data_IF_672460300007
#
_entry.id   IF_672460300007
#
_cell.length_a   1.000
_cell.length_b   1.000
_cell.length_c   1.000
_cell.angle_alpha   90.00
_cell.angle_beta   90.00
_cell.angle_gamma   90.00
#
_symmetry.space_group_name_H-M   'P 1'
#
loop_
_entity.id
_entity.type
_entity.pdbx_description
1 polymer ?
#
# COMPACT_ATOMS: atom_id res chain seq x y z
N UNK A 1 -58.08 81.91 -12.83
CA UNK A 1 -57.08 81.27 -11.76
C UNK A 1 -58.15 80.12 -11.31
N UNK A 2 -57.35 79.16 -11.31
CA UNK A 2 -55.61 79.02 -11.48
C UNK A 2 -55.06 77.01 -11.82
N UNK A 3 -54.66 76.95 -13.17
CA UNK A 3 -53.93 76.00 -13.55
C UNK A 3 -52.82 75.66 -12.80
N UNK A 4 -52.79 76.34 -11.20
CA UNK A 4 -51.55 75.91 -10.53
C UNK A 4 -51.61 75.05 -9.62
N UNK A 5 -52.72 74.84 -9.41
CA UNK A 5 -53.00 73.82 -8.40
C UNK A 5 -52.69 72.00 -8.15
N UNK A 6 -53.30 71.36 -9.75
CA UNK A 6 -53.31 70.42 -10.32
C UNK A 6 -51.34 69.83 -10.74
N UNK A 7 -51.02 71.25 -11.32
CA UNK A 7 -49.35 70.29 -11.63
C UNK A 7 -48.67 70.10 -10.77
N UNK A 8 -48.98 70.62 -9.66
CA UNK A 8 -47.82 69.97 -7.99
C UNK A 8 -48.18 68.46 -7.55
N UNK A 9 -49.38 67.67 -7.43
CA UNK A 9 -49.88 66.39 -7.23
C UNK A 9 -49.38 65.68 -8.31
N UNK A 10 -49.17 65.78 -9.49
CA UNK A 10 -48.58 65.09 -10.61
C UNK A 10 -46.86 64.75 -10.64
N UNK A 11 -45.92 65.86 -10.44
CA UNK A 11 -44.87 66.02 -10.02
C UNK A 11 -44.61 65.23 -8.69
N UNK A 12 -44.78 65.07 -7.41
CA UNK A 12 -44.34 65.16 -6.21
C UNK A 12 -44.69 63.37 -6.72
N UNK A 13 -46.00 62.58 -7.13
CA UNK A 13 -45.95 61.35 -7.03
C UNK A 13 -45.31 60.50 -8.42
N UNK A 14 -44.48 61.22 -8.79
CA UNK A 14 -43.59 60.48 -9.89
C UNK A 14 -42.24 60.47 -9.46
N UNK A 15 -41.91 61.43 -8.88
CA UNK A 15 -40.80 61.64 -7.96
C UNK A 15 -40.49 60.11 -6.77
N UNK A 16 -41.59 60.29 -5.62
CA UNK A 16 -41.76 58.90 -5.18
C UNK A 16 -41.87 57.34 -5.70
N UNK A 17 -42.45 57.53 -6.95
CA UNK A 17 -41.88 56.21 -7.40
C UNK A 17 -40.71 55.73 -8.11
N UNK A 18 -40.29 57.22 -8.47
CA UNK A 18 -38.70 57.06 -9.14
C UNK A 18 -37.79 55.96 -7.85
N UNK A 19 -38.04 56.88 -6.67
CA UNK A 19 -37.08 56.40 -5.82
C UNK A 19 -37.35 55.25 -4.89
N UNK A 20 -39.11 54.79 -4.87
CA UNK A 20 -39.05 53.24 -4.91
C UNK A 20 -38.50 52.39 -5.49
N UNK A 21 -38.53 52.39 -6.96
CA UNK A 21 -38.14 51.70 -7.75
C UNK A 21 -36.11 51.10 -7.89
N UNK A 22 -35.66 52.34 -7.37
CA UNK A 22 -34.66 52.65 -7.14
C UNK A 22 -33.86 51.43 -6.12
N UNK A 23 -34.85 52.07 -5.25
CA UNK A 23 -34.42 51.26 -3.71
C UNK A 23 -35.06 49.89 -3.98
N UNK A 24 -35.81 49.45 -4.32
CA UNK A 24 -36.46 48.04 -5.00
C UNK A 24 -35.31 47.25 -5.48
N UNK A 25 -34.48 47.52 -6.82
CA UNK A 25 -33.44 47.10 -7.81
C UNK A 25 -31.80 47.17 -6.92
N UNK A 26 -31.54 48.51 -5.76
CA UNK A 26 -30.33 47.50 -4.81
C UNK A 26 -30.43 47.23 -3.74
N UNK A 27 -31.91 46.41 -2.77
CA UNK A 27 -32.25 45.72 -1.85
C UNK A 27 -32.23 44.36 -2.94
N UNK A 28 -33.06 44.13 -4.11
CA UNK A 28 -32.61 42.44 -4.65
C UNK A 28 -31.31 42.20 -5.24
N UNK A 29 -30.42 43.79 -5.59
CA UNK A 29 -29.09 42.84 -5.42
C UNK A 29 -28.12 42.82 -4.38
N UNK A 30 -28.58 43.33 -3.44
CA UNK A 30 -27.44 43.19 -2.08
C UNK A 30 -27.99 41.61 -1.36
N UNK A 31 -29.89 41.69 -1.68
CA UNK A 31 -30.46 40.21 -0.74
C UNK A 31 -29.81 38.85 -2.02
N UNK A 32 -29.46 39.21 -2.99
CA UNK A 32 -28.90 37.92 -3.95
C UNK A 32 -27.41 37.80 -3.87
N UNK A 33 -26.63 38.57 -3.29
CA UNK A 33 -25.19 38.57 -2.86
C UNK A 33 -25.26 37.80 -1.53
N UNK A 34 -26.30 37.77 -0.67
CA UNK A 34 -26.39 37.77 1.13
C UNK A 34 -26.48 35.71 0.59
N UNK A 35 -27.26 35.33 -0.36
CA UNK A 35 -27.56 33.96 -0.58
C UNK A 35 -26.41 32.95 -1.05
N UNK A 36 -25.20 33.78 -1.62
CA UNK A 36 -23.83 33.13 -2.32
C UNK A 36 -22.89 32.62 -1.44
N UNK A 37 -23.16 33.74 -0.02
CA UNK A 37 -22.08 33.79 0.68
C UNK A 37 -21.86 32.38 1.83
N UNK A 38 -23.25 31.57 2.57
CA UNK A 38 -22.83 30.53 3.14
C UNK A 38 -23.03 29.64 2.42
N UNK A 39 -22.99 29.76 1.82
CA UNK A 39 -22.16 28.57 0.58
C UNK A 39 -20.66 27.81 0.08
N UNK A 40 -19.86 29.07 0.23
CA UNK A 40 -18.51 29.60 0.08
C UNK A 40 -17.83 29.10 1.00
N UNK A 41 -18.88 29.78 2.58
CA UNK A 41 -18.22 29.70 4.11
C UNK A 41 -18.18 27.88 4.66
N UNK A 42 -19.04 26.96 3.64
CA UNK A 42 -18.91 25.66 4.30
C UNK A 42 -17.72 24.76 3.33
N UNK A 43 -17.66 25.39 2.41
CA UNK A 43 -16.23 24.81 1.76
C UNK A 43 -14.80 25.39 2.39
N UNK A 44 -15.13 26.57 3.20
CA UNK A 44 -13.68 26.98 3.82
C UNK A 44 -13.39 26.08 5.12
N UNK A 45 -14.50 25.49 5.73
CA UNK A 45 -13.76 25.15 7.12
C UNK A 45 -14.16 23.42 6.83
N UNK A 46 -14.04 23.11 5.38
CA UNK A 46 -13.21 21.91 5.25
C UNK A 46 -12.07 21.67 5.99
N UNK A 47 -10.91 22.32 6.54
CA UNK A 47 -9.68 22.66 7.31
C UNK A 47 -9.59 23.29 8.49
N UNK A 48 -9.58 22.09 9.50
CA UNK A 48 -9.11 21.69 10.92
C UNK A 48 -9.50 21.46 11.88
N UNK A 49 -10.79 20.16 11.35
CA UNK A 49 -10.65 18.95 12.45
C UNK A 49 -9.01 18.41 12.07
N UNK A 50 -8.17 18.63 13.26
CA UNK A 50 -6.81 18.50 12.92
C UNK A 50 -6.66 17.47 12.53
N UNK A 51 -5.64 17.78 11.04
CA UNK A 51 -5.65 16.48 9.74
C UNK A 51 -5.49 15.16 9.82
N UNK A 52 -6.63 14.70 10.13
CA UNK A 52 -6.72 13.43 10.67
C UNK A 52 -6.08 12.20 10.20
N UNK A 53 -5.21 11.60 10.41
CA UNK A 53 -4.44 10.65 10.38
C UNK A 53 -4.61 10.04 8.73
N UNK A 54 -4.16 9.96 7.60
CA UNK A 54 -4.63 10.08 6.26
C UNK A 54 -5.47 8.70 5.95
N UNK A 55 -4.75 7.74 7.08
CA UNK A 55 -4.67 6.03 6.85
C UNK A 55 -5.93 5.67 7.32
N UNK A 56 -6.63 7.03 8.55
CA UNK A 56 -7.28 6.34 9.31
C UNK A 56 -9.16 6.17 7.88
N UNK A 57 -9.14 6.82 6.72
CA UNK A 57 -9.89 7.37 6.47
C UNK A 57 -9.86 6.84 4.75
N UNK A 58 -8.80 6.47 4.61
CA UNK A 58 -8.05 5.97 3.28
C UNK A 58 -8.55 4.88 2.64
N UNK A 59 -9.15 5.27 1.35
CA UNK A 59 -9.64 3.78 0.60
C UNK A 59 -8.05 3.23 0.08
N UNK A 60 -7.71 1.79 0.43
CA UNK A 60 -7.01 1.30 -0.09
C UNK A 60 -6.91 0.29 -1.17
N UNK A 61 -6.08 0.33 -2.26
CA UNK A 61 -5.81 -0.75 -3.30
C UNK A 61 -5.16 -1.34 -3.29
N UNK A 62 -5.16 -2.83 -2.92
CA UNK A 62 -4.34 -3.59 -2.95
C UNK A 62 -4.22 -4.36 -4.49
N UNK A 63 -2.84 -4.54 -4.69
CA UNK A 63 -2.41 -4.68 -6.07
C UNK A 63 -1.62 -5.94 -6.05
N UNK A 64 -2.26 -7.28 -7.07
CA UNK A 64 -0.68 -8.09 -7.21
C UNK A 64 -0.31 -7.68 -8.68
N UNK A 65 0.96 -7.74 -8.19
CA UNK A 65 1.73 -7.06 -9.89
C UNK A 65 1.93 -7.41 -11.04
N UNK A 66 2.28 -8.97 -10.85
CA UNK A 66 2.11 -9.99 -11.86
C UNK A 66 0.78 -10.04 -12.76
N UNK A 67 -0.31 -9.89 -11.80
CA UNK A 67 -1.87 -10.14 -12.87
C UNK A 67 -2.52 -8.82 -12.96
N UNK A 68 -1.74 -7.73 -12.90
CA UNK A 68 -2.40 -6.12 -12.71
C UNK A 68 -2.51 -5.37 -14.63
N UNK A 69 -1.12 -5.46 -15.09
CA UNK A 69 -1.51 -4.68 -16.10
C UNK A 69 0.17 -5.35 -16.63
N UNK A 70 0.38 -6.13 -17.73
CA UNK A 70 1.80 -6.25 -19.15
C UNK A 70 1.80 -5.05 -19.88
N UNK A 71 2.71 -4.50 -19.33
CA UNK A 71 3.15 -3.08 -20.54
C UNK A 71 4.28 -3.60 -21.33
N UNK A 72 4.83 -4.40 -21.33
CA UNK A 72 5.76 -5.24 -22.14
C UNK A 72 5.86 -6.42 -23.34
N UNK A 73 4.16 -6.77 -23.57
CA UNK A 73 4.52 -8.06 -23.92
C UNK A 73 4.75 -9.49 -23.67
N UNK A 74 5.35 -9.42 -22.57
CA UNK A 74 6.22 -10.67 -22.37
C UNK A 74 5.18 -11.63 -21.43
N UNK A 75 4.18 -11.29 -20.93
CA UNK A 75 2.79 -11.83 -20.20
C UNK A 75 2.50 -11.56 -18.55
N UNK A 76 3.82 -10.97 -18.61
CA UNK A 76 3.82 -10.65 -16.54
C UNK A 76 3.05 -9.38 -16.42
N UNK A 77 2.76 -8.77 -15.22
CA UNK A 77 2.57 -7.74 -15.07
C UNK A 77 3.50 -6.86 -14.19
N UNK A 78 3.54 -5.68 -14.66
CA UNK A 78 4.99 -5.10 -14.22
C UNK A 78 4.38 -3.52 -13.56
N UNK A 79 5.78 -3.03 -13.06
CA UNK A 79 5.45 -1.67 -12.60
C UNK A 79 5.21 -0.48 -13.59
N UNK A 80 5.46 -0.57 -14.59
CA UNK A 80 5.34 0.32 -15.70
C UNK A 80 3.19 -0.19 -16.19
N UNK A 81 3.20 -1.14 -16.03
CA UNK A 81 1.56 -1.61 -16.10
C UNK A 81 1.12 -0.36 -15.28
N UNK A 82 1.53 -0.70 -13.84
CA UNK A 82 0.88 -0.44 -12.67
C UNK A 82 1.16 1.35 -13.07
N UNK A 83 2.13 1.91 -13.62
CA UNK A 83 2.02 3.54 -13.81
C UNK A 83 0.98 4.33 -14.66
N UNK A 84 0.79 2.62 -15.67
CA UNK A 84 -0.29 3.84 -16.75
C UNK A 84 -1.50 3.40 -16.20
N UNK A 85 -2.17 2.77 -15.30
CA UNK A 85 -3.38 2.97 -14.53
C UNK A 85 -3.26 3.99 -13.77
N UNK A 86 -2.16 4.65 -12.99
CA UNK A 86 -3.00 5.54 -12.11
C UNK A 86 -3.58 6.57 -12.31
N UNK A 87 -3.95 6.84 -13.52
CA UNK A 87 -5.28 7.77 -13.62
C UNK A 87 -6.53 7.01 -13.38
N UNK A 88 -6.54 6.10 -14.17
CA UNK A 88 -7.67 5.16 -13.44
C UNK A 88 -7.86 5.07 -12.00
N UNK A 89 -6.71 4.87 -11.53
CA UNK A 89 -6.97 4.67 -9.77
C UNK A 89 -7.47 5.76 -9.05
N UNK A 90 -7.16 7.26 -9.50
CA UNK A 90 -7.33 8.23 -8.90
C UNK A 90 -8.66 8.25 -9.49
N UNK A 91 -9.45 8.27 -10.85
CA UNK A 91 -10.25 8.71 -10.97
C UNK A 91 -11.46 7.91 -10.30
N UNK A 92 -10.79 6.39 -9.80
CA UNK A 92 -11.56 5.63 -8.80
C UNK A 92 -12.25 6.24 -7.26
N UNK A 93 -11.16 6.66 -6.83
CA UNK A 93 -11.18 7.45 -5.66
C UNK A 93 -10.19 6.66 -4.64
N UNK A 94 -9.17 6.12 -5.03
CA UNK A 94 -8.47 5.56 -4.43
C UNK A 94 -7.44 6.31 -3.66
N UNK A 95 -6.89 6.18 -2.52
CA UNK A 95 -5.91 7.06 -1.93
C UNK A 95 -4.70 6.72 -1.93
N UNK A 96 -4.35 5.07 -1.98
CA UNK A 96 -3.26 4.55 -1.98
C UNK A 96 -3.50 3.40 -2.33
N UNK A 97 -2.28 2.93 -3.06
CA UNK A 97 -2.21 1.42 -3.70
C UNK A 97 -1.31 0.55 -2.62
N UNK A 98 -2.22 -0.48 -2.64
CA UNK A 98 -1.12 -1.53 -1.40
C UNK A 98 -0.17 -2.58 -2.44
N UNK A 99 0.84 -2.69 -3.01
CA UNK A 99 1.73 -3.65 -3.97
C UNK A 99 2.41 -4.69 -2.98
N UNK A 100 2.18 -5.73 -3.57
CA UNK A 100 2.20 -7.04 -2.73
C UNK A 100 3.62 -7.35 -3.84
N UNK A 101 4.41 -8.11 -2.71
CA UNK A 101 6.26 -8.49 -3.24
C UNK A 101 6.48 -8.13 -4.61
N UNK A 102 7.27 -6.84 -4.66
CA UNK A 102 7.83 -6.96 -5.86
C UNK A 102 9.49 -7.00 -6.35
N UNK A 103 10.06 -7.34 -5.22
CA UNK A 103 11.35 -8.10 -4.96
C UNK A 103 11.81 -8.68 -5.62
N UNK A 104 12.93 -9.18 -5.90
CA UNK A 104 13.86 -10.15 -6.23
C UNK A 104 13.31 -11.72 -5.21
N UNK A 105 12.57 -12.70 -5.86
CA UNK A 105 12.12 -13.52 -5.17
C UNK A 105 13.00 -14.55 -6.32
N UNK A 106 12.96 -15.98 -5.55
CA UNK A 106 12.85 -17.43 -6.54
C UNK A 106 11.42 -17.59 -7.40
N UNK A 107 11.08 -16.79 -6.80
CA UNK A 107 9.01 -17.14 -7.12
C UNK A 107 8.49 -18.63 -6.68
N UNK A 108 9.08 -19.38 -5.26
CA UNK A 108 8.25 -20.39 -4.98
C UNK A 108 7.34 -20.35 -4.07
N UNK A 109 7.46 -19.07 -3.49
CA UNK A 109 6.04 -18.70 -2.99
C UNK A 109 5.53 -16.91 -3.70
N UNK A 110 5.46 -17.30 -4.80
CA UNK A 110 5.03 -16.32 -5.62
C UNK A 110 5.81 -14.42 -5.35
N UNK A 111 7.24 -14.06 -4.70
CA UNK A 111 7.16 -13.29 -4.08
C UNK A 111 7.48 -12.94 -2.81
N UNK A 112 6.66 -13.80 -1.79
CA UNK A 112 6.91 -13.61 -0.55
C UNK A 112 8.22 -14.37 -0.21
N UNK A 113 9.00 -15.27 -0.62
CA UNK A 113 10.45 -15.33 -0.98
C UNK A 113 11.79 -14.68 -1.09
N UNK A 114 11.72 -13.58 -0.52
CA UNK A 114 12.47 -12.58 -0.86
C UNK A 114 14.00 -12.72 -0.80
N UNK A 115 14.45 -12.72 -2.01
CA UNK A 115 16.08 -12.45 -1.86
C UNK A 115 16.87 -11.46 -1.61
N UNK A 116 16.14 -10.34 -2.24
CA UNK A 116 17.18 -9.33 -2.07
C UNK A 116 15.68 -7.73 -1.56
N UNK A 117 16.05 -7.69 -0.85
CA UNK A 117 14.64 -6.08 -0.09
C UNK A 117 15.27 -4.87 -0.69
N UNK A 118 16.39 -4.47 -1.58
CA UNK A 118 16.90 -3.29 -1.58
C UNK A 118 16.77 -3.12 -3.39
N UNK A 119 16.24 -4.30 -3.87
CA UNK A 119 16.16 -4.31 -5.59
C UNK A 119 14.58 -4.23 -5.86
N UNK A 120 14.42 -4.12 -6.90
CA UNK A 120 12.77 -4.52 -7.83
C UNK A 120 12.76 -5.92 -8.74
N UNK A 121 12.40 -6.96 -8.52
CA UNK A 121 12.14 -8.65 -9.06
C UNK A 121 12.43 -7.83 -10.74
N UNK A 122 13.81 -8.36 -11.71
CA UNK A 122 13.78 -7.83 -12.79
C UNK A 122 12.19 -8.65 -13.70
N UNK A 123 11.57 -9.22 -13.23
CA UNK A 123 10.29 -9.28 -14.33
C UNK A 123 9.32 -8.30 -14.18
N UNK A 124 9.57 -7.56 -12.65
CA UNK A 124 8.68 -5.91 -12.37
C UNK A 124 9.48 -4.68 -13.26
N UNK A 125 10.92 -5.07 -13.37
CA UNK A 125 11.32 -3.44 -13.88
C UNK A 125 12.37 -3.44 -12.87
N UNK A 126 12.93 -2.12 -12.96
CA UNK A 126 14.01 -1.42 -12.31
C UNK A 126 13.40 -0.60 -11.25
N UNK A 127 14.40 -0.26 -10.06
CA UNK A 127 14.26 0.78 -8.90
C UNK A 127 13.64 2.29 -9.72
N UNK A 128 14.41 2.62 -11.00
CA UNK A 128 13.84 3.71 -11.61
C UNK A 128 12.26 3.69 -12.21
N UNK A 129 12.09 2.59 -12.42
CA UNK A 129 10.48 2.75 -12.54
C UNK A 129 9.89 2.74 -11.14
N UNK A 130 9.93 2.13 -10.23
CA UNK A 130 9.52 2.26 -8.89
C UNK A 130 9.67 3.55 -8.35
N UNK A 131 10.77 4.60 -8.87
CA UNK A 131 10.52 5.86 -8.74
C UNK A 131 9.73 6.47 -9.68
N UNK A 132 9.38 5.99 -11.21
CA UNK A 132 8.07 6.94 -11.75
C UNK A 132 6.84 6.35 -11.15
N UNK A 133 6.87 4.91 -10.96
CA UNK A 133 5.70 5.18 -10.38
C UNK A 133 5.15 5.41 -8.98
N UNK A 134 6.23 5.76 -8.06
CA UNK A 134 6.13 6.92 -6.79
C UNK A 134 5.58 8.32 -7.45
N UNK A 135 6.20 8.98 -8.39
CA UNK A 135 6.06 10.08 -8.81
C UNK A 135 5.22 10.31 -9.78
N UNK A 136 4.41 9.06 -10.27
CA UNK A 136 2.95 9.18 -10.81
C UNK A 136 1.81 9.22 -9.87
N UNK A 137 2.18 8.62 -8.47
CA UNK A 137 0.74 8.01 -7.68
C UNK A 137 1.15 9.84 -7.03
N UNK A 138 2.18 10.46 -7.11
CA UNK A 138 2.50 11.69 -6.03
C UNK A 138 1.29 12.47 -6.70
N UNK A 139 1.90 13.08 -8.05
CA UNK A 139 1.08 13.85 -8.86
C UNK A 139 -0.28 13.69 -8.88
N UNK A 140 -0.69 12.66 -7.98
CA UNK A 140 -2.46 12.67 -8.60
C UNK A 140 -2.80 11.64 -6.31
N UNK A 141 -2.28 12.32 -5.87
CA UNK A 141 -2.10 12.27 -4.65
C UNK A 141 -2.41 10.66 -4.08
N UNK A 142 -2.60 9.84 -4.98
CA UNK A 142 -2.40 8.41 -4.47
C UNK A 142 -0.69 7.82 -3.63
N UNK A 143 -0.88 7.51 -3.11
CA UNK A 143 0.23 7.00 -1.80
C UNK A 143 0.46 5.78 -2.35
N UNK A 144 1.85 4.79 -2.56
CA UNK A 144 2.19 3.42 -2.46
C UNK A 144 3.04 2.85 -1.16
N UNK A 145 2.55 2.01 -0.75
CA UNK A 145 2.48 0.96 0.09
C UNK A 145 3.02 -0.37 -0.42
N UNK A 146 4.49 -0.30 0.67
CA UNK A 146 5.16 -1.75 -0.16
C UNK A 146 4.96 -2.71 0.94
N UNK A 147 4.21 -3.87 0.58
CA UNK A 147 4.39 -5.43 1.71
C UNK A 147 6.07 -5.61 2.56
N UNK A 148 5.78 -6.14 3.31
CA UNK A 148 6.93 -5.74 4.03
C UNK A 148 7.03 -7.55 4.86
N UNK A 149 7.57 -8.73 3.83
CA UNK A 149 7.82 -9.79 4.73
C UNK A 149 8.99 -10.28 5.55
N UNK A 150 8.97 -9.84 6.90
CA UNK A 150 10.37 -9.82 7.66
C UNK A 150 9.98 -11.21 8.72
N UNK A 151 9.51 -11.82 8.44
CA UNK A 151 9.30 -13.27 9.67
C UNK A 151 10.60 -14.42 8.90
N UNK A 152 10.76 -14.20 7.30
CA UNK A 152 11.57 -15.03 6.85
C UNK A 152 12.20 -14.42 5.28
N UNK A 153 12.99 -15.12 5.06
CA UNK A 153 14.19 -14.76 3.73
C UNK A 153 13.64 -16.28 2.76
N UNK A 154 14.05 -15.67 0.98
CA UNK A 154 14.39 -17.01 0.79
C UNK A 154 15.91 -17.57 0.97
N UNK A 155 16.05 -18.77 0.89
CA UNK A 155 17.27 -19.71 1.18
C UNK A 155 18.29 -18.92 0.09
N UNK A 156 17.86 -18.25 -1.11
CA UNK A 156 18.80 -17.59 -2.21
C UNK A 156 19.04 -16.20 -1.65
N UNK A 157 18.58 -15.60 -0.14
CA UNK A 157 19.29 -14.53 0.40
C UNK A 157 20.94 -14.64 0.74
N UNK A 158 21.43 -13.46 0.40
CA UNK A 158 22.71 -13.37 1.17
C UNK A 158 22.89 -13.62 2.58
N UNK A 159 21.73 -13.37 3.24
CA UNK A 159 21.86 -13.42 4.85
C UNK A 159 21.64 -14.94 5.23
N UNK A 160 20.90 -15.73 4.56
CA UNK A 160 20.85 -17.26 4.57
C UNK A 160 22.51 -17.83 4.21
N UNK A 161 22.74 -17.55 3.49
CA UNK A 161 24.01 -17.85 2.46
C UNK A 161 25.32 -18.19 3.38
N UNK A 162 24.98 -16.72 3.95
CA UNK A 162 25.87 -16.18 5.19
C UNK A 162 25.80 -16.99 6.32
N UNK A 163 24.48 -17.13 6.75
CA UNK A 163 24.29 -17.93 8.21
C UNK A 163 24.55 -19.26 8.08
N UNK A 164 24.39 -20.27 6.97
CA UNK A 164 24.31 -21.37 6.73
C UNK A 164 25.76 -22.11 6.09
N UNK A 165 26.49 -20.94 5.96
CA UNK A 165 28.04 -21.45 5.49
C UNK A 165 28.63 -21.67 6.30
N UNK A 166 28.68 -21.21 7.81
CA UNK A 166 29.41 -22.16 8.96
C UNK A 166 28.89 -21.62 10.28
N UNK A 167 29.09 -22.44 11.27
CA UNK A 167 28.41 -21.92 12.60
C UNK A 167 28.73 -21.17 13.55
N UNK A 168 30.30 -20.50 12.06
CA UNK A 168 31.08 -19.42 13.26
C UNK A 168 30.94 -18.11 12.37
N UNK A 169 30.01 -18.28 11.23
CA UNK A 169 29.98 -16.79 10.45
C UNK A 169 28.72 -16.13 11.60
N UNK A 170 29.44 -14.53 11.45
CA UNK A 170 28.55 -13.32 12.21
C UNK A 170 27.35 -13.64 12.08
N UNK A 171 26.34 -14.19 11.13
CA UNK A 171 25.04 -14.14 10.19
C UNK A 171 24.44 -15.75 10.93
N UNK A 172 25.16 -16.55 11.48
CA UNK A 172 24.28 -17.90 11.50
C UNK A 172 23.48 -17.68 12.79
N UNK A 173 23.14 -16.89 13.53
CA UNK A 173 22.37 -16.67 14.79
C UNK A 173 21.25 -15.92 13.92
N UNK A 174 21.40 -15.42 12.52
CA UNK A 174 20.20 -14.67 11.99
C UNK A 174 19.12 -15.86 11.73
N UNK A 175 19.33 -16.78 11.67
CA UNK A 175 18.04 -18.08 11.38
C UNK A 175 17.87 -18.79 12.53
N UNK A 176 17.19 -19.68 12.73
CA UNK A 176 16.68 -20.25 13.76
C UNK A 176 17.38 -21.90 13.34
N UNK A 177 18.60 -22.33 13.95
CA UNK A 177 19.19 -23.19 14.05
C UNK A 177 19.10 -24.10 15.29
N UNK A 178 19.35 -25.81 14.69
CA UNK A 178 18.80 -26.35 15.84
C UNK A 178 19.41 -27.92 15.88
N UNK A 179 20.30 -28.09 16.92
CA UNK A 179 20.90 -29.61 16.57
C UNK A 179 20.46 -30.81 16.09
N UNK A 180 19.39 -30.76 16.72
CA UNK A 180 18.15 -31.99 16.52
C UNK A 180 18.28 -32.57 17.99
N UNK A 181 17.76 -33.87 17.58
CA UNK A 181 17.91 -34.91 18.72
C UNK A 181 17.87 -36.18 18.23
N UNK A 182 18.57 -36.92 19.19
CA UNK A 182 19.44 -38.31 18.93
C UNK A 182 17.97 -39.25 18.05
N UNK A 183 18.23 -40.05 16.98
CA UNK A 183 17.05 -40.78 16.73
C UNK A 183 16.46 -41.82 17.31
N UNK A 184 17.35 -42.00 18.33
CA UNK A 184 17.01 -43.25 19.29
C UNK A 184 16.41 -42.41 20.80
N UNK A 185 16.07 -41.56 20.67
CA UNK A 185 15.49 -40.77 21.81
C UNK A 185 14.37 -41.17 22.13
N UNK A 186 13.94 -41.14 23.61
CA UNK A 186 12.73 -41.57 23.85
C UNK A 186 11.39 -40.62 23.21
N UNK A 187 10.51 -41.25 22.99
CA UNK A 187 9.07 -40.09 22.30
C UNK A 187 9.13 -39.59 20.94
N UNK A 188 10.32 -40.32 20.50
CA UNK A 188 11.02 -39.90 18.85
C UNK A 188 9.85 -40.21 18.08
N UNK A 189 8.88 -39.20 17.12
CA UNK A 189 7.34 -39.95 16.23
C UNK A 189 7.70 -40.43 15.49
N UNK A 190 7.10 -41.06 14.51
CA UNK A 190 7.43 -41.59 13.31
C UNK A 190 7.15 -40.86 12.08
N UNK A 191 7.05 -39.25 12.25
CA UNK A 191 6.95 -38.05 11.57
C UNK A 191 8.64 -38.09 11.80
N UNK A 192 8.73 -37.60 13.07
CA UNK A 192 10.10 -36.92 12.83
C UNK A 192 11.09 -38.11 12.49
N UNK A 193 11.37 -39.35 12.44
CA UNK A 193 12.05 -40.47 12.19
C UNK A 193 11.90 -40.52 10.35
N UNK A 194 11.05 -39.95 9.75
CA UNK A 194 11.12 -39.80 7.97
C UNK A 194 11.89 -38.47 7.97
N UNK A 195 12.42 -37.87 8.65
CA UNK A 195 13.39 -36.20 8.59
C UNK A 195 14.54 -37.02 9.40
N UNK A 196 15.11 -38.04 9.53
CA UNK A 196 16.04 -38.30 10.15
C UNK A 196 17.44 -37.88 9.26
N UNK A 197 18.52 -37.58 9.50
CA UNK A 197 20.06 -37.08 9.22
C UNK A 197 20.95 -36.95 10.38
N UNK A 198 22.04 -37.86 9.64
CA UNK A 198 23.30 -38.33 10.66
C UNK A 198 22.83 -38.89 11.83
N UNK A 199 21.91 -39.73 11.71
CA UNK A 199 20.97 -40.39 13.47
C UNK A 199 20.39 -38.93 14.53
N UNK A 200 20.06 -38.21 14.02
CA UNK A 200 19.41 -37.21 14.33
C UNK A 200 17.91 -36.87 13.63
N UNK A 201 17.08 -36.31 14.79
CA UNK A 201 15.59 -36.23 14.19
C UNK A 201 15.22 -34.63 14.18
N UNK A 202 14.31 -33.88 13.68
CA UNK A 202 13.69 -32.68 14.38
C UNK A 202 13.46 -32.77 15.77
N UNK A 203 14.13 -31.45 16.35
CA UNK A 203 13.73 -31.32 17.44
C UNK A 203 12.36 -31.07 18.00
N UNK A 204 11.72 -31.12 17.15
CA UNK A 204 9.71 -31.48 17.95
C UNK A 204 9.14 -31.94 16.32
N UNK A 205 7.45 -32.47 16.56
CA UNK A 205 6.88 -32.52 15.72
C UNK A 205 6.02 -31.45 15.16
N UNK A 206 6.09 -30.15 15.46
CA UNK A 206 6.00 -29.05 14.60
C UNK A 206 5.50 -29.27 13.17
N UNK A 207 4.73 -28.70 12.23
CA UNK A 207 4.27 -28.53 10.71
C UNK A 207 4.68 -27.29 10.17
N UNK A 208 5.00 -27.62 8.71
CA UNK A 208 4.89 -26.45 8.08
C UNK A 208 3.11 -25.91 7.51
N UNK A 209 3.27 -24.84 7.57
CA UNK A 209 1.66 -24.22 6.91
C UNK A 209 1.28 -24.98 5.42
N UNK A 210 2.63 -24.87 4.59
CA UNK A 210 2.76 -25.72 3.73
C UNK A 210 2.93 -27.43 3.85
N UNK A 211 2.98 -27.93 4.96
CA UNK A 211 2.96 -29.39 5.22
C UNK A 211 4.22 -30.01 5.42
N UNK A 212 4.41 -31.02 6.23
CA UNK A 212 5.58 -31.36 6.38
C UNK A 212 6.04 -30.81 7.38
N UNK A 213 7.61 -31.28 7.31
CA UNK A 213 8.44 -30.94 8.99
C UNK A 213 8.81 -29.70 8.62
N UNK A 214 8.99 -28.36 9.53
CA UNK A 214 9.15 -27.05 9.27
C UNK A 214 10.73 -27.24 9.73
N UNK A 215 11.21 -28.31 9.72
CA UNK A 215 12.91 -28.45 10.18
C UNK A 215 13.72 -29.07 8.92
N UNK A 216 14.50 -28.40 8.06
CA UNK A 216 14.98 -28.90 7.14
C UNK A 216 16.78 -28.96 7.20
N UNK A 217 17.26 -29.86 7.12
CA UNK A 217 18.54 -30.14 7.52
C UNK A 217 19.77 -29.61 6.11
N UNK A 218 20.85 -29.17 6.97
CA UNK A 218 21.58 -27.97 6.76
C UNK A 218 22.92 -28.85 6.43
N UNK A 219 23.83 -29.47 5.50
CA UNK A 219 24.68 -30.38 5.65
C UNK A 219 26.04 -29.32 6.32
N UNK A 220 26.64 -28.40 5.54
CA UNK A 220 27.26 -27.38 5.94
C UNK A 220 27.65 -27.41 7.64
N UNK A 221 26.81 -27.00 7.61
CA UNK A 221 26.36 -26.78 9.59
C UNK A 221 26.14 -27.93 10.19
N UNK A 222 25.48 -29.29 10.04
CA UNK A 222 25.20 -30.57 10.66
C UNK A 222 24.39 -29.52 11.54
N UNK A 223 23.38 -28.91 11.05
CA UNK A 223 21.92 -28.72 11.90
C UNK A 223 20.45 -28.52 11.12
N UNK A 224 19.78 -28.82 12.02
CA UNK A 224 18.33 -28.24 11.08
C UNK A 224 17.93 -27.12 11.29
N UNK A 225 17.34 -26.33 9.89
CA UNK A 225 17.30 -25.05 10.06
C UNK A 225 15.62 -24.60 10.62
N UNK A 226 15.13 -23.91 10.58
CA UNK A 226 13.66 -24.01 10.99
C UNK A 226 13.06 -22.69 9.62
N UNK A 227 11.94 -23.34 9.36
CA UNK A 227 10.70 -22.74 7.93
C UNK A 227 9.11 -22.49 8.63
N UNK A 228 8.85 -21.53 8.54
CA UNK A 228 6.95 -22.01 9.17
C UNK A 228 6.20 -22.45 7.34
N UNK A 229 7.26 -21.38 6.43
CA UNK A 229 6.30 -21.63 5.52
C UNK A 229 7.05 -22.82 4.09
N UNK A 230 7.52 -22.56 3.11
CA UNK A 230 8.48 -23.28 2.37
C UNK A 230 9.74 -23.22 2.78
N UNK A 231 10.90 -24.65 2.42
CA UNK A 231 11.93 -24.76 2.76
C UNK A 231 13.21 -23.89 2.00
N UNK A 232 12.44 -22.84 1.00
CA UNK A 232 13.06 -22.07 0.12
C UNK A 232 12.84 -20.66 0.30
#
# INVERSE_FOLDING_TARGET
MDLYSARVCLLEGTRALRRAAVATFALATIASLTWAFPVLSAEAQAGSAGADTWWKHAVVYEIYPRSFLDSNGDGVGDLNGITQRMGYLHDLGVDAIWIAPMYPSPQMDFGYDISDYEAVDPQYGTLADFDRLVAEGKKRDVRVVLDMVLNHTSDKSQWFIDSASSRTNPKHDWYVWNDGIPAGSAGVTALQKKYEHEGKVPPNNWVSIFGGSPWEWVAAVHQFYYHEFEKE
#
